data_IF_314525081899
#
_entry.id   IF_314525081899
#
_cell.length_a   1.000
_cell.length_b   1.000
_cell.length_c   1.000
_cell.angle_alpha   90.00
_cell.angle_beta   90.00
_cell.angle_gamma   90.00
#
_symmetry.space_group_name_H-M   'P 1'
#
loop_
_entity.id
_entity.type
_entity.pdbx_description
1 polymer ?
#
# COMPACT_ATOMS: atom_id res chain seq x y z
N UNK A 1 51.79 -25.44 -5.38
CA UNK A 1 51.15 -26.11 -4.99
C UNK A 1 50.00 -26.10 -4.50
N UNK A 2 48.88 -25.71 -5.25
CA UNK A 2 47.14 -25.61 -4.57
C UNK A 2 46.83 -26.48 -4.30
N UNK A 3 46.62 -27.06 -3.14
CA UNK A 3 45.59 -28.24 -2.66
C UNK A 3 44.04 -28.19 -2.88
N UNK A 4 43.66 -28.82 -3.42
CA UNK A 4 41.95 -28.80 -3.57
C UNK A 4 41.39 -30.05 -2.90
N UNK A 5 40.40 -29.48 -1.62
CA UNK A 5 39.47 -30.60 -1.18
C UNK A 5 38.19 -30.20 -1.83
N UNK A 6 37.88 -31.87 -2.33
CA UNK A 6 36.65 -31.61 -2.61
C UNK A 6 35.58 -32.61 -1.75
N UNK A 7 34.11 -32.23 -1.80
CA UNK A 7 33.37 -33.43 -0.79
C UNK A 7 33.67 -34.72 -0.41
N UNK A 8 34.41 -35.20 -1.11
CA UNK A 8 34.84 -36.97 -1.15
C UNK A 8 35.88 -37.07 0.17
N UNK A 9 36.47 -35.67 0.22
CA UNK A 9 37.60 -35.87 1.47
C UNK A 9 39.09 -36.22 0.51
N UNK A 10 39.34 -35.87 -0.92
CA UNK A 10 40.48 -36.67 -1.12
C UNK A 10 41.14 -35.29 -1.94
N UNK A 11 42.41 -35.36 -1.20
CA UNK A 11 43.36 -34.41 -1.93
C UNK A 11 44.02 -34.49 -2.93
N UNK A 12 43.72 -33.73 -4.42
CA UNK A 12 44.29 -33.50 -5.79
C UNK A 12 45.58 -32.51 -5.61
N UNK A 13 46.41 -33.09 -6.27
CA UNK A 13 47.22 -32.30 -6.66
C UNK A 13 47.28 -31.70 -7.83
N UNK A 14 46.90 -30.93 -8.62
CA UNK A 14 47.04 -30.29 -9.59
C UNK A 14 48.33 -29.73 -10.00
N UNK A 15 48.04 -30.10 -11.59
CA UNK A 15 49.63 -29.90 -12.10
C UNK A 15 49.24 -28.57 -12.90
N UNK A 16 50.17 -27.84 -12.94
CA UNK A 16 50.34 -26.56 -14.03
C UNK A 16 49.70 -26.67 -14.78
N UNK A 17 49.50 -27.76 -15.59
CA UNK A 17 48.20 -27.62 -16.61
C UNK A 17 46.94 -27.63 -16.19
N UNK A 18 46.91 -28.03 -15.51
CA UNK A 18 45.31 -28.16 -15.00
C UNK A 18 44.65 -26.73 -14.14
N UNK A 19 45.80 -26.26 -13.78
CA UNK A 19 45.77 -24.67 -12.98
C UNK A 19 45.63 -23.45 -14.18
N UNK A 20 46.31 -23.73 -15.96
CA UNK A 20 46.14 -23.24 -16.96
C UNK A 20 44.34 -23.55 -16.90
N UNK A 21 44.21 -24.61 -17.46
CA UNK A 21 42.58 -25.51 -17.74
C UNK A 21 41.71 -24.53 -16.34
N UNK A 22 41.76 -24.71 -15.62
CA UNK A 22 40.90 -23.66 -14.80
C UNK A 22 40.65 -22.04 -14.83
N UNK A 23 42.21 -21.36 -14.92
CA UNK A 23 42.03 -20.63 -15.34
C UNK A 23 41.18 -19.75 -16.66
N UNK A 24 41.64 -20.92 -17.64
CA UNK A 24 40.59 -20.83 -18.81
C UNK A 24 39.54 -20.88 -18.94
N UNK A 25 38.70 -21.74 -18.17
CA UNK A 25 37.50 -21.66 -17.51
C UNK A 25 37.06 -20.87 -17.01
N UNK A 26 37.35 -20.17 -15.72
CA UNK A 26 37.32 -19.10 -15.21
C UNK A 26 37.26 -17.75 -16.00
N UNK A 27 38.05 -17.86 -17.22
CA UNK A 27 38.28 -16.53 -17.65
C UNK A 27 36.85 -16.39 -18.66
N UNK A 28 36.62 -17.99 -19.69
CA UNK A 28 35.43 -18.04 -20.27
C UNK A 28 34.44 -17.94 -19.52
N UNK A 29 33.93 -18.48 -18.48
CA UNK A 29 32.95 -18.04 -17.73
C UNK A 29 32.99 -17.27 -17.18
N UNK A 30 33.63 -16.35 -16.93
CA UNK A 30 33.42 -14.51 -16.50
C UNK A 30 32.93 -13.89 -17.96
N UNK A 31 33.86 -13.86 -19.21
CA UNK A 31 33.24 -13.57 -20.65
C UNK A 31 31.80 -13.87 -20.68
N UNK A 32 31.21 -15.21 -20.26
CA UNK A 32 29.52 -15.29 -20.25
C UNK A 32 28.74 -14.10 -19.52
N UNK A 33 29.58 -13.65 -18.35
CA UNK A 33 28.90 -12.71 -17.48
C UNK A 33 28.57 -11.39 -18.50
N UNK A 34 29.69 -11.29 -19.35
CA UNK A 34 29.85 -9.73 -20.43
C UNK A 34 28.83 -9.73 -21.18
N UNK A 35 28.35 -11.22 -21.63
CA UNK A 35 27.76 -11.69 -22.59
C UNK A 35 26.28 -11.42 -22.82
N UNK A 36 25.44 -11.50 -21.44
CA UNK A 36 23.92 -10.91 -20.63
C UNK A 36 23.66 -9.77 -21.66
N UNK A 37 23.13 -9.77 -22.96
CA UNK A 37 22.39 -9.22 -23.71
C UNK A 37 21.96 -7.98 -22.93
N UNK A 38 22.09 -6.34 -23.20
CA UNK A 38 21.55 -5.32 -22.16
C UNK A 38 20.19 -5.73 -21.87
N UNK A 39 20.09 -6.38 -20.88
CA UNK A 39 18.82 -6.42 -20.43
C UNK A 39 17.84 -5.53 -20.38
N UNK A 40 16.55 -6.07 -21.08
CA UNK A 40 16.01 -5.29 -21.16
C UNK A 40 15.21 -4.68 -19.78
N UNK A 41 15.63 -3.41 -19.35
CA UNK A 41 15.57 -2.83 -18.39
C UNK A 41 14.66 -3.47 -17.56
N UNK A 42 14.36 -4.17 -16.46
CA UNK A 42 13.00 -4.48 -15.97
C UNK A 42 12.57 -3.56 -15.33
N UNK A 43 10.90 -3.43 -16.36
CA UNK A 43 10.33 -2.37 -15.80
C UNK A 43 9.92 -2.62 -14.18
N UNK A 44 10.76 -1.49 -13.46
CA UNK A 44 10.60 -1.59 -12.09
C UNK A 44 9.63 -0.52 -11.78
N UNK A 45 8.58 -0.71 -11.33
CA UNK A 45 7.21 -0.21 -10.98
C UNK A 45 6.84 -0.87 -9.21
N UNK A 46 6.05 0.09 -8.90
CA UNK A 46 5.18 -0.48 -7.64
C UNK A 46 3.66 0.23 -7.58
N UNK A 47 3.00 -0.54 -6.95
CA UNK A 47 1.63 -0.12 -6.91
C UNK A 47 0.86 0.55 -5.61
N UNK A 48 0.28 1.23 -5.37
CA UNK A 48 -0.10 1.52 -4.05
C UNK A 48 -2.37 1.83 -4.38
N UNK A 49 -2.68 1.86 -3.35
CA UNK A 49 -3.98 2.09 -3.61
C UNK A 49 -4.19 3.82 -2.91
N UNK A 50 -4.81 4.25 -3.91
CA UNK A 50 -5.29 5.99 -3.53
C UNK A 50 -6.55 5.79 -2.79
N UNK A 51 -7.14 5.84 -1.85
CA UNK A 51 -8.20 5.77 -1.19
C UNK A 51 -9.11 7.52 -0.70
N UNK A 52 -10.43 7.25 -1.23
CA UNK A 52 -11.23 7.68 -1.55
C UNK A 52 -10.97 9.09 -2.73
N UNK A 53 -10.70 8.81 -4.00
CA UNK A 53 -10.28 9.26 -5.22
C UNK A 53 -10.54 7.90 -6.17
N UNK A 54 -10.85 8.38 -7.41
CA UNK A 54 -11.72 7.25 -8.66
C UNK A 54 -9.97 7.72 -9.79
N UNK A 55 -9.27 8.58 -9.04
CA UNK A 55 -8.34 8.71 -10.24
C UNK A 55 -6.82 8.58 -9.63
N UNK A 56 -6.07 8.00 -10.41
CA UNK A 56 -4.30 8.53 -10.01
C UNK A 56 -3.94 9.69 -10.54
N UNK A 57 -2.64 10.31 -9.61
CA UNK A 57 -2.05 11.29 -9.50
C UNK A 57 -1.75 11.05 -11.62
N UNK A 58 -1.27 12.54 -11.85
CA UNK A 58 -0.97 13.20 -13.35
C UNK A 58 0.65 12.45 -13.10
N UNK A 59 0.54 11.08 -14.44
CA UNK A 59 1.77 10.87 -14.50
C UNK A 59 1.57 8.69 -13.99
N UNK A 60 1.01 9.31 -13.38
CA UNK A 60 0.73 7.93 -12.66
C UNK A 60 -0.07 6.79 -13.39
N UNK A 61 -0.04 5.42 -14.04
CA UNK A 61 -0.60 5.13 -14.23
C UNK A 61 -2.03 4.12 -13.47
N UNK A 62 -3.10 4.11 -14.03
CA UNK A 62 -3.97 3.87 -13.08
C UNK A 62 -4.15 1.74 -13.93
N UNK A 63 -3.98 1.10 -12.75
CA UNK A 63 -3.93 -0.27 -12.61
C UNK A 63 -5.82 -0.79 -12.98
N UNK A 64 -7.02 0.19 -11.96
CA UNK A 64 -8.17 0.14 -12.08
C UNK A 64 -8.56 0.63 -10.47
N UNK A 65 -10.06 0.88 -10.83
CA UNK A 65 -10.62 2.36 -10.22
C UNK A 65 -11.50 0.98 -9.48
N UNK A 66 -12.40 1.00 -8.39
CA UNK A 66 -12.78 0.61 -7.26
C UNK A 66 -13.88 1.34 -6.15
N UNK A 67 -13.97 0.20 -5.35
CA UNK A 67 -14.86 1.43 -3.99
C UNK A 67 -13.85 0.35 -2.99
N UNK A 68 -14.03 1.04 -1.86
CA UNK A 68 -13.47 0.66 -0.33
C UNK A 68 -14.17 -0.46 -0.01
N UNK A 69 -13.84 -1.62 0.68
CA UNK A 69 -15.08 -2.41 1.02
C UNK A 69 -14.04 -3.31 2.03
N UNK A 70 -14.56 -3.78 3.03
CA UNK A 70 -13.89 -4.42 4.51
C UNK A 70 -14.96 -5.17 5.40
N UNK A 71 -14.40 -5.62 6.55
CA UNK A 71 -15.85 -6.26 7.01
C UNK A 71 -16.48 -5.28 8.06
N UNK A 72 -17.92 -5.71 8.12
CA UNK A 72 -18.90 -4.95 8.69
C UNK A 72 -18.34 -4.40 10.28
N UNK A 73 -18.58 -3.20 10.35
CA UNK A 73 -18.33 -2.14 11.62
C UNK A 73 -18.57 -3.47 12.92
N UNK A 74 -19.42 -4.00 13.46
CA UNK A 74 -20.15 -4.80 14.23
C UNK A 74 -19.18 -6.36 14.74
N UNK A 75 -18.77 -6.79 13.37
CA UNK A 75 -18.35 -7.76 13.27
C UNK A 75 -16.48 -7.93 13.77
N UNK A 76 -16.23 -8.92 14.90
CA UNK A 76 -14.90 -8.84 15.73
C UNK A 76 -14.03 -9.80 14.92
N UNK A 77 -14.42 -10.71 14.00
CA UNK A 77 -13.77 -11.54 12.99
C UNK A 77 -13.48 -11.16 11.69
N UNK A 78 -12.86 -11.76 10.79
CA UNK A 78 -12.59 -11.67 9.83
C UNK A 78 -11.26 -11.07 8.75
N UNK A 79 -11.81 -9.93 7.91
CA UNK A 79 -10.37 -8.96 7.64
C UNK A 79 -10.45 -7.85 8.27
N UNK A 80 -8.76 -7.48 8.51
CA UNK A 80 -8.69 -6.05 9.45
C UNK A 80 -8.43 -4.91 8.56
N UNK A 81 -7.76 -5.38 7.13
CA UNK A 81 -7.47 -4.18 6.39
C UNK A 81 -9.16 -4.05 5.29
N UNK A 82 -8.40 -3.10 4.69
CA UNK A 82 -9.27 -2.53 3.65
C UNK A 82 -8.76 -3.13 2.08
N UNK A 83 -9.91 -3.49 1.45
CA UNK A 83 -9.82 -3.95 0.28
C UNK A 83 -10.18 -2.76 -0.48
N UNK A 84 -9.17 -2.59 -2.03
CA UNK A 84 -10.32 -1.81 -3.11
C UNK A 84 -10.87 -2.74 -3.92
N UNK A 85 -12.07 -2.48 -3.65
CA UNK A 85 -12.74 -3.78 -4.95
C UNK A 85 -13.33 -3.58 -6.03
N UNK A 86 -12.29 -4.16 -7.18
CA UNK A 86 -12.60 -3.15 -8.10
C UNK A 86 -14.42 -2.99 -8.92
N UNK A 87 -14.39 -2.00 -9.46
CA UNK A 87 -15.57 -1.74 -10.26
C UNK A 87 -16.15 -2.98 -11.06
N UNK A 88 -15.66 -3.80 -11.55
CA UNK A 88 -15.94 -4.70 -12.64
C UNK A 88 -15.53 -6.66 -12.19
N UNK A 89 -15.81 -6.44 -11.07
CA UNK A 89 -15.19 -8.33 -10.22
C UNK A 89 -15.95 -9.30 -11.14
N UNK A 90 -14.85 -10.45 -11.25
CA UNK A 90 -15.16 -11.66 -11.46
C UNK A 90 -15.97 -12.41 -10.57
N UNK A 91 -16.98 -13.05 -10.77
CA UNK A 91 -18.17 -13.44 -9.31
C UNK A 91 -17.43 -15.08 -9.77
N UNK A 92 -17.57 -15.36 -8.14
CA UNK A 92 -17.10 -16.68 -7.61
C UNK A 92 -18.77 -17.52 -7.98
N UNK A 93 -18.50 -18.96 -7.62
CA UNK A 93 -20.08 -19.68 -7.23
C UNK A 93 -20.61 -19.09 -6.00
N UNK A 94 -22.27 -19.31 -5.91
CA UNK A 94 -22.99 -18.98 -4.92
C UNK A 94 -22.56 -19.70 -3.60
N UNK A 95 -21.86 -19.75 -2.53
CA UNK A 95 -22.32 -20.50 -1.56
C UNK A 95 -23.11 -19.79 -0.62
N UNK A 96 -24.33 -20.98 0.90
CA UNK A 96 -24.84 -20.49 1.41
C UNK A 96 -24.50 -20.36 2.62
N UNK A 97 -23.38 -20.31 3.79
CA UNK A 97 -22.94 -20.51 5.13
C UNK A 97 -22.88 -19.15 5.30
N UNK A 98 -22.97 -19.18 6.63
CA UNK A 98 -22.60 -17.88 7.83
C UNK A 98 -20.91 -17.89 8.07
N UNK A 99 -20.73 -17.40 6.91
CA UNK A 99 -18.56 -17.38 7.19
C UNK A 99 -18.79 -15.86 6.97
N UNK A 100 -17.15 -15.45 6.84
CA UNK A 100 -16.89 -14.34 6.49
C UNK A 100 -17.35 -13.59 5.31
N UNK A 101 -18.10 -12.55 5.07
CA UNK A 101 -18.58 -11.43 4.36
C UNK A 101 -17.19 -10.25 4.28
N UNK A 102 -17.78 -9.64 2.89
CA UNK A 102 -17.14 -8.76 2.88
C UNK A 102 -18.39 -7.16 2.60
N UNK A 103 -17.86 -5.97 2.72
CA UNK A 103 -19.47 -5.05 3.00
C UNK A 103 -18.34 -3.90 2.35
N UNK A 104 -19.03 -2.60 1.50
CA UNK A 104 -18.88 -1.73 1.21
C UNK A 104 -17.98 -0.73 2.33
N UNK A 105 -17.74 0.26 2.07
CA UNK A 105 -17.16 1.43 3.12
C UNK A 105 -17.89 2.51 3.03
N UNK A 106 -18.22 3.09 3.90
CA UNK A 106 -18.58 4.26 3.99
C UNK A 106 -17.89 5.66 4.87
N UNK A 107 -17.86 6.71 4.23
CA UNK A 107 -17.34 7.60 5.27
C UNK A 107 -18.18 8.11 6.54
N UNK A 108 -17.73 8.16 7.21
CA UNK A 108 -17.89 8.39 8.77
C UNK A 108 -17.90 9.60 9.38
N UNK A 109 -18.25 10.87 8.77
CA UNK A 109 -17.37 12.47 8.40
C UNK A 109 -18.63 13.52 9.24
N UNK A 110 -19.89 12.80 10.32
CA UNK A 110 -20.72 13.84 10.93
C UNK A 110 -19.99 15.27 11.63
N UNK A 111 -20.51 16.22 11.53
CA UNK A 111 -20.33 17.34 11.67
C UNK A 111 -19.00 17.93 12.39
N UNK A 112 -18.71 17.14 13.93
CA UNK A 112 -17.83 17.09 14.67
C UNK A 112 -16.65 16.03 14.72
N UNK A 113 -16.76 15.04 13.98
CA UNK A 113 -15.85 14.34 13.64
C UNK A 113 -14.89 14.43 12.40
N UNK A 114 -14.55 15.57 11.59
CA UNK A 114 -13.76 15.35 10.20
C UNK A 114 -12.37 16.04 10.37
N UNK A 115 -11.68 15.75 9.58
CA UNK A 115 -10.62 16.89 9.17
C UNK A 115 -10.57 17.96 9.21
N UNK A 116 -10.62 18.87 9.73
CA UNK A 116 -11.33 20.22 9.24
C UNK A 116 -10.68 20.81 7.57
N UNK A 117 -9.57 20.13 6.98
CA UNK A 117 -9.24 20.37 5.73
C UNK A 117 -9.41 19.32 4.57
N UNK A 118 -10.36 18.69 4.86
CA UNK A 118 -10.60 17.67 3.84
C UNK A 118 -11.72 18.67 3.21
N UNK A 119 -11.79 18.39 2.08
CA UNK A 119 -13.22 19.16 1.17
C UNK A 119 -13.83 18.24 1.05
N UNK A 120 -15.28 18.70 1.26
CA UNK A 120 -16.17 18.04 0.95
C UNK A 120 -17.01 17.28 1.98
N UNK A 121 -16.48 17.54 3.48
CA UNK A 121 -16.56 16.99 4.16
C UNK A 121 -17.77 17.13 5.40
N UNK A 122 -18.92 17.97 4.73
CA UNK A 122 -20.26 17.77 5.21
C UNK A 122 -21.15 17.12 4.52
N UNK A 123 -20.40 16.81 3.19
CA UNK A 123 -21.41 16.11 1.69
C UNK A 123 -20.89 14.58 1.84
N UNK A 124 -19.47 14.12 2.73
CA UNK A 124 -18.96 13.14 2.46
C UNK A 124 -19.91 11.81 3.39
N UNK A 125 -20.56 12.64 4.47
CA UNK A 125 -21.47 11.43 5.40
C UNK A 125 -22.26 10.55 4.83
N UNK A 126 -21.80 9.15 5.06
CA UNK A 126 -22.69 7.97 4.78
C UNK A 126 -23.12 8.05 3.10
N UNK A 127 -21.85 8.41 2.23
CA UNK A 127 -21.39 7.81 0.94
C UNK A 127 -20.40 6.95 1.08
N UNK A 128 -20.13 6.19 -0.23
CA UNK A 128 -19.18 5.16 -0.03
C UNK A 128 -17.93 5.85 -0.46
N UNK A 129 -16.82 4.96 -0.23
CA UNK A 129 -15.81 5.78 -0.15
C UNK A 129 -15.03 5.16 -1.61
N UNK A 130 -14.72 5.49 -2.84
CA UNK A 130 -13.86 5.16 -4.25
C UNK A 130 -13.06 4.70 -3.86
N UNK A 131 -11.98 3.90 -4.32
CA UNK A 131 -10.54 3.82 -4.26
C UNK A 131 -10.14 3.69 -5.79
N UNK A 132 -8.69 4.14 -6.38
CA UNK A 132 -7.81 3.74 -6.81
C UNK A 132 -6.29 2.29 -7.09
N UNK A 133 -6.16 1.64 -7.14
CA UNK A 133 -4.64 1.39 -7.57
C UNK A 133 -4.26 1.48 -8.95
N UNK A 134 -2.74 2.52 -8.17
CA UNK A 134 -2.14 3.17 -9.35
C UNK A 134 -0.64 2.46 -9.64
N UNK A 135 -0.23 2.30 -10.57
CA UNK A 135 1.12 1.58 -10.80
C UNK A 135 2.07 3.08 -10.90
N UNK A 136 3.03 3.23 -10.46
CA UNK A 136 4.11 4.12 -10.37
C UNK A 136 5.26 3.38 -11.22
N UNK A 137 5.60 3.44 -12.45
CA UNK A 137 6.61 3.13 -13.17
C UNK A 137 8.50 3.60 -13.12
N UNK A 138 9.28 3.06 -12.79
CA UNK A 138 10.78 3.32 -12.14
C UNK A 138 10.70 3.63 -10.98
N UNK A 139 9.68 3.02 -9.98
CA UNK A 139 9.72 3.08 -8.39
C UNK A 139 9.90 1.61 -8.23
N UNK A 140 11.00 1.35 -6.63
CA UNK A 140 10.65 0.04 -6.18
C UNK A 140 9.96 -0.06 -5.14
N UNK A 141 9.38 1.40 -4.48
CA UNK A 141 8.75 1.24 -2.99
C UNK A 141 7.74 1.89 -2.95
N UNK A 142 6.77 1.90 -1.94
CA UNK A 142 5.53 2.75 -1.18
C UNK A 142 5.72 3.22 0.18
N UNK A 143 5.86 4.44 0.11
CA UNK A 143 5.77 4.64 1.84
C UNK A 143 4.92 5.59 2.04
N UNK A 144 3.95 5.09 3.39
CA UNK A 144 2.76 6.07 3.83
C UNK A 144 3.23 6.76 5.00
N UNK A 145 3.84 7.99 5.21
CA UNK A 145 3.95 8.77 6.54
C UNK A 145 2.70 9.53 7.13
N UNK A 146 2.18 9.13 8.78
CA UNK A 146 1.63 9.29 8.92
C UNK A 146 1.83 10.78 9.96
N UNK A 147 1.45 11.76 10.22
CA UNK A 147 2.16 13.16 11.01
C UNK A 147 2.58 14.04 9.71
N UNK A 148 2.50 14.17 8.45
CA UNK A 148 3.33 14.57 7.68
C UNK A 148 2.14 14.98 6.11
N UNK A 149 2.55 16.31 5.47
CA UNK A 149 1.85 16.35 4.48
C UNK A 149 3.11 16.67 3.43
N UNK A 150 4.51 16.15 3.53
CA UNK A 150 5.46 15.99 2.19
C UNK A 150 6.43 15.11 2.90
N UNK A 151 6.92 14.48 1.42
CA UNK A 151 7.48 13.38 1.54
C UNK A 151 9.01 13.76 2.02
N UNK A 152 10.08 12.77 2.53
CA UNK A 152 11.43 12.88 3.12
C UNK A 152 12.48 13.39 1.78
N UNK A 153 13.20 13.98 1.95
CA UNK A 153 14.66 14.21 1.22
C UNK A 153 14.45 12.85 0.13
N UNK A 154 14.30 12.70 -0.97
CA UNK A 154 14.43 11.97 -2.15
C UNK A 154 13.23 10.65 -2.38
N UNK A 155 12.27 10.90 -1.56
CA UNK A 155 11.59 10.37 -1.93
C UNK A 155 10.07 11.22 -2.81
N UNK A 156 9.67 10.78 -3.77
CA UNK A 156 8.92 11.43 -5.04
C UNK A 156 7.01 11.67 -4.22
N UNK A 157 6.86 12.72 -3.97
CA UNK A 157 5.47 12.90 -3.83
C UNK A 157 4.15 11.91 -4.75
N UNK A 158 3.05 11.20 -3.90
CA UNK A 158 2.07 11.12 -4.80
C UNK A 158 0.59 11.40 -4.19
N UNK A 159 0.63 11.48 -3.08
CA UNK A 159 -0.60 12.17 -2.38
C UNK A 159 -0.48 12.61 -0.89
N UNK A 160 -1.66 13.33 -0.69
CA UNK A 160 -1.51 13.45 0.80
C UNK A 160 -3.03 13.83 0.86
N UNK A 161 -3.16 13.66 2.42
CA UNK A 161 -4.54 13.74 2.91
C UNK A 161 -4.50 13.62 4.76
N UNK A 162 -5.23 12.38 5.27
CA UNK A 162 -5.83 12.71 6.63
C UNK A 162 -6.02 10.95 6.68
N UNK A 163 -5.27 10.54 7.97
CA UNK A 163 -5.05 9.57 8.63
C UNK A 163 -6.52 8.73 9.06
N UNK A 164 -7.48 7.83 8.10
CA UNK A 164 -8.73 7.54 8.87
C UNK A 164 -8.61 5.61 9.32
N UNK A 165 -9.73 5.27 9.71
CA UNK A 165 -9.77 3.84 10.26
C UNK A 165 -10.98 3.85 10.65
N UNK A 166 -11.35 2.65 11.65
CA UNK A 166 -12.69 2.25 12.36
C UNK A 166 -12.90 3.39 13.55
N UNK A 167 -14.23 2.82 14.11
CA UNK A 167 -14.45 3.78 15.11
C UNK A 167 -13.72 3.21 16.08
N UNK A 168 -12.85 4.06 17.41
CA UNK A 168 -12.46 3.09 18.34
C UNK A 168 -13.21 2.21 19.05
N UNK A 169 -14.13 2.35 19.63
CA UNK A 169 -15.32 1.28 19.92
C UNK A 169 -15.98 0.26 18.79
N UNK A 170 -15.32 -0.07 17.52
CA UNK A 170 -15.96 -1.21 16.84
C UNK A 170 -14.78 -2.37 16.51
N UNK A 171 -14.93 -2.63 15.70
CA UNK A 171 -13.28 -3.64 15.32
C UNK A 171 -12.08 -3.36 15.02
N UNK A 172 -11.33 -3.66 15.20
CA UNK A 172 -9.91 -3.11 14.57
C UNK A 172 -10.06 -2.65 13.15
N UNK A 173 -9.30 -1.59 12.57
CA UNK A 173 -9.11 -1.70 11.03
C UNK A 173 -7.76 -1.02 11.21
N UNK A 174 -7.14 -1.25 9.92
CA UNK A 174 -5.71 -0.53 9.18
C UNK A 174 -5.91 0.84 9.36
N UNK A 175 -4.81 1.36 9.96
CA UNK A 175 -4.86 2.70 9.33
C UNK A 175 -4.33 3.46 7.88
N UNK A 176 -5.03 4.06 7.08
CA UNK A 176 -5.07 4.20 5.85
C UNK A 176 -5.02 5.88 5.49
N UNK A 177 -4.81 6.08 4.73
CA UNK A 177 -4.40 7.83 4.37
C UNK A 177 -5.57 7.46 3.31
N UNK A 178 -6.53 8.73 3.18
CA UNK A 178 -7.70 9.03 2.51
C UNK A 178 -7.33 10.23 1.80
N UNK A 179 -7.33 10.57 0.36
CA UNK A 179 -7.19 11.89 -0.09
C UNK A 179 -7.27 13.29 0.61
N UNK A 180 -6.79 13.94 0.77
CA UNK A 180 -7.88 15.54 1.03
C UNK A 180 -8.54 15.98 0.23
N UNK A 181 -8.81 15.69 -0.97
CA UNK A 181 -9.53 15.99 -2.02
C UNK A 181 -10.98 15.03 -2.21
N UNK A 182 -11.06 14.32 -1.20
CA UNK A 182 -11.87 12.98 -1.65
C UNK A 182 -13.61 13.27 -2.36
N UNK A 183 -13.61 12.26 -2.37
CA UNK A 183 -14.97 12.19 -3.31
C UNK A 183 -15.41 11.04 -2.90
N UNK A 184 -17.22 10.95 -3.08
CA UNK A 184 -18.02 9.50 -2.84
C UNK A 184 -17.47 8.62 -4.22
N UNK A 185 -18.09 7.69 -4.63
CA UNK A 185 -18.24 6.61 -5.32
C UNK A 185 -19.34 7.14 -6.51
N UNK A 186 -20.63 7.18 -6.02
CA UNK A 186 -22.14 8.25 -6.75
C UNK A 186 -22.47 9.49 -6.01
N UNK A 187 -23.63 9.97 -6.33
CA UNK A 187 -24.44 10.89 -5.22
C UNK A 187 -25.11 10.15 -4.66
N UNK A 188 -25.11 8.98 -4.08
CA UNK A 188 -26.23 8.18 -3.11
C UNK A 188 -25.58 8.53 -2.11
N UNK A 189 -26.54 8.09 -0.84
CA UNK A 189 -26.16 8.17 0.23
C UNK A 189 -27.45 7.15 1.19
N UNK A 190 -27.00 6.51 1.63
CA UNK A 190 -27.22 5.18 2.92
C UNK A 190 -26.27 5.20 4.16
N UNK A 191 -27.08 4.77 5.42
CA UNK A 191 -26.54 4.13 5.92
C UNK A 191 -26.84 2.56 6.29
N UNK A 192 -25.70 2.15 5.19
CA UNK A 192 -25.61 0.52 5.58
C UNK A 192 -24.59 0.44 6.45
N UNK A 193 -23.93 1.05 7.36
CA UNK A 193 -22.86 0.54 8.45
C UNK A 193 -22.16 -0.79 7.77
N UNK A 194 -21.73 -0.46 6.72
CA UNK A 194 -20.42 -1.51 6.43
C UNK A 194 -19.22 -1.58 7.01
N UNK A 195 -18.05 -1.42 6.15
CA UNK A 195 -16.58 -0.96 7.00
C UNK A 195 -16.95 0.75 6.37
N UNK A 196 -16.51 0.86 8.32
CA UNK A 196 -16.68 2.36 8.18
C UNK A 196 -15.32 3.29 7.99
N UNK A 197 -15.15 4.58 7.55
CA UNK A 197 -14.20 5.32 7.77
C UNK A 197 -14.56 6.88 8.68
N UNK A 198 -13.61 6.76 9.48
CA UNK A 198 -13.86 7.87 11.04
C UNK A 198 -12.31 8.74 10.80
N UNK A 199 -12.43 9.72 11.04
CA UNK A 199 -11.54 10.59 10.83
C UNK A 199 -10.20 10.51 12.26
N UNK A 200 -9.38 9.89 12.33
CA UNK A 200 -8.55 9.93 13.45
C UNK A 200 -7.62 11.15 13.24
N UNK A 201 -7.84 11.09 14.87
CA UNK A 201 -7.00 12.60 15.93
C UNK A 201 -6.03 11.81 16.92
N UNK A 202 -5.17 12.58 17.32
CA UNK A 202 -3.91 12.41 17.88
C UNK A 202 -4.84 12.76 19.61
N UNK A 203 -3.84 11.70 20.39
CA UNK A 203 -4.15 11.86 21.94
C UNK A 203 -2.74 11.98 22.56
N UNK A 204 -2.43 13.22 23.52
CA UNK A 204 -1.57 12.95 24.29
C UNK A 204 -1.62 12.46 25.30
N UNK A 205 -0.01 11.84 26.03
CA UNK A 205 0.32 11.09 26.99
C UNK A 205 1.33 10.44 26.69
N UNK A 206 1.65 9.00 26.18
CA UNK A 206 2.86 8.19 25.55
C UNK A 206 3.17 9.01 24.55
N UNK A 207 1.98 9.42 23.37
CA UNK A 207 2.25 10.52 22.38
C UNK A 207 3.07 11.94 22.89
N UNK A 208 3.93 11.80 22.37
CA UNK A 208 4.98 13.32 23.08
C UNK A 208 3.89 14.75 22.17
N UNK A 209 3.78 15.45 22.93
CA UNK A 209 3.09 16.66 23.00
C UNK A 209 4.48 18.01 23.45
N UNK A 210 4.52 18.55 22.94
CA UNK A 210 5.13 18.60 21.42
C UNK A 210 6.09 17.85 20.81
N UNK A 211 6.55 16.91 19.70
CA UNK A 211 5.87 17.94 18.60
C UNK A 211 4.09 17.67 17.86
N UNK A 212 3.47 16.68 18.68
CA UNK A 212 2.13 16.55 18.08
C UNK A 212 1.32 17.73 19.41
N UNK A 213 -0.10 17.53 18.93
CA UNK A 213 -0.67 18.68 19.60
C UNK A 213 -1.95 17.04 19.92
N UNK A 214 -2.66 17.82 20.76
CA UNK A 214 -3.94 16.88 21.22
C UNK A 214 -4.77 17.37 20.04
N UNK A 215 -5.69 15.89 20.61
CA UNK A 215 -6.87 15.88 19.80
C UNK A 215 -6.91 17.08 18.29
N UNK A 216 -6.52 16.83 17.56
CA UNK A 216 -5.69 17.12 16.27
C UNK A 216 -5.84 16.06 14.73
N UNK A 217 -6.69 16.33 14.41
CA UNK A 217 -6.08 15.32 12.99
C UNK A 217 -5.10 14.78 12.14
N UNK A 218 -4.74 13.48 12.39
CA UNK A 218 -3.90 13.08 11.69
C UNK A 218 -3.15 13.08 10.24
N UNK A 219 -2.46 14.25 9.72
CA UNK A 219 -2.50 13.98 8.27
C UNK A 219 -1.19 12.64 7.71
N UNK A 220 -1.47 12.79 6.88
CA UNK A 220 -0.42 11.88 5.67
C UNK A 220 -0.39 12.14 4.34
N UNK A 221 1.21 11.49 4.20
CA UNK A 221 1.66 12.18 2.30
C UNK A 221 1.96 10.71 2.18
N UNK A 222 1.53 10.14 1.12
CA UNK A 222 2.09 8.71 0.06
C UNK A 222 3.24 8.95 -0.68
N UNK A 223 4.08 8.25 -0.69
CA UNK A 223 5.48 8.67 -1.44
C UNK A 223 6.37 7.76 -2.04
N UNK A 224 6.59 7.42 -3.21
CA UNK A 224 7.83 6.51 -3.59
C UNK A 224 8.44 6.85 -3.94
N UNK A 225 9.71 5.84 -4.46
CA UNK A 225 11.16 6.02 -4.22
C UNK A 225 11.46 5.13 -5.48
#
# INVERSE_FOLDING_TARGET
>A
MVLVQCRDGKDYELSASDQSFLMKHYLHTSRIEEGLSKGKAIASGVTYARWGRKECPTGVEMVYTGQAGGNHYTHKGGGVNYLCLPNNPENGEPFSAATNQIFGAEYELASSQVPSGMKNQKTLHNKEVPCTVCYQRKRSTVLMIPGRKTCYKGWTFEYKGYIMSDHKDYSSKEYVCVDQDAEPVDNKSSNEDGALFYGVKTKCGSLRCPPYKDATDVHCVVCTK
#
